data_IF_433009481738
#
_entry.id   IF_433009481738
#
_cell.length_a   1.000
_cell.length_b   1.000
_cell.length_c   1.000
_cell.angle_alpha   90.00
_cell.angle_beta   90.00
_cell.angle_gamma   90.00
#
_symmetry.space_group_name_H-M   'P 1'
#
loop_
_entity.id
_entity.type
_entity.pdbx_description
1 polymer ?
#
# COMPACT_ATOMS: atom_id res chain seq x y z
N UNK A 1 -10.85 6.48 35.67
CA UNK A 1 -10.58 7.47 35.00
C UNK A 1 -9.67 7.10 34.35
N UNK A 2 -8.70 6.11 34.15
CA UNK A 2 -7.74 5.75 33.46
C UNK A 2 -8.24 5.81 31.69
N UNK A 3 -9.40 4.78 31.28
CA UNK A 3 -10.19 4.77 30.20
C UNK A 3 -9.95 6.71 29.56
N UNK A 4 -10.15 7.30 30.09
CA UNK A 4 -9.84 8.84 29.08
C UNK A 4 -8.82 9.68 29.16
N UNK A 5 -7.40 8.77 29.44
CA UNK A 5 -6.07 9.59 29.32
C UNK A 5 -5.64 9.03 27.72
N UNK A 6 -6.52 9.45 27.02
CA UNK A 6 -6.17 8.96 25.63
C UNK A 6 -5.58 10.78 24.34
N UNK A 7 -4.57 10.29 23.62
CA UNK A 7 -4.61 11.48 22.84
C UNK A 7 -5.44 10.51 21.62
N UNK A 8 -6.02 11.64 20.29
CA UNK A 8 -6.57 11.13 19.29
C UNK A 8 -6.29 12.50 18.61
N UNK A 9 -5.71 12.29 17.40
CA UNK A 9 -5.46 12.65 16.26
C UNK A 9 -6.02 12.53 14.52
N UNK A 10 -6.51 13.21 14.07
CA UNK A 10 -7.66 13.24 12.94
C UNK A 10 -6.77 13.86 11.78
N UNK A 11 -5.86 13.05 10.85
CA UNK A 11 -5.25 14.29 9.44
C UNK A 11 -5.86 13.60 8.15
N UNK A 12 -6.24 14.52 7.55
CA UNK A 12 -5.93 14.25 6.01
C UNK A 12 -4.35 14.04 5.24
N UNK A 13 -4.01 13.29 5.08
CA UNK A 13 -2.70 13.45 4.20
C UNK A 13 -3.17 13.01 2.61
N UNK A 14 -2.50 14.68 2.42
CA UNK A 14 -2.19 14.62 0.35
C UNK A 14 -1.41 13.82 -0.20
N UNK A 15 -1.83 12.97 -1.31
CA UNK A 15 -0.99 11.85 -1.99
C UNK A 15 -1.43 12.43 -3.53
N UNK A 16 -0.44 11.83 -4.14
CA UNK A 16 -0.79 11.75 -5.48
C UNK A 16 -1.59 10.66 -6.15
N UNK A 17 -1.67 9.46 -5.27
CA UNK A 17 -3.12 8.69 -5.26
C UNK A 17 -4.61 8.73 -4.46
N UNK A 18 -4.73 10.21 -4.48
CA UNK A 18 -5.79 11.08 -3.91
C UNK A 18 -5.49 10.99 -1.98
N UNK A 19 -6.59 11.72 -1.40
CA UNK A 19 -6.56 12.16 0.17
C UNK A 19 -6.74 10.72 0.81
N UNK A 20 -5.73 10.04 1.73
CA UNK A 20 -6.11 9.49 2.73
C UNK A 20 -6.30 10.17 3.94
N UNK A 21 -7.21 9.44 4.76
CA UNK A 21 -7.88 10.18 6.27
C UNK A 21 -6.70 9.21 7.28
N UNK A 22 -6.11 9.41 8.01
CA UNK A 22 -5.66 8.81 8.93
C UNK A 22 -5.85 9.58 10.53
N UNK A 23 -6.26 8.34 11.37
CA UNK A 23 -6.47 8.28 12.49
C UNK A 23 -5.38 7.54 13.66
N UNK A 24 -4.91 8.67 14.58
CA UNK A 24 -4.06 7.88 15.18
C UNK A 24 -4.73 8.26 16.84
N UNK A 25 -4.68 7.17 17.78
CA UNK A 25 -4.86 6.78 18.61
C UNK A 25 -3.85 6.59 19.76
N UNK A 26 -3.59 7.21 20.68
CA UNK A 26 -2.82 6.64 21.69
C UNK A 26 -3.29 6.94 23.10
N UNK A 27 -3.53 5.46 23.60
CA UNK A 27 -3.74 4.78 25.03
C UNK A 27 -2.90 4.19 25.75
N UNK A 28 -2.80 4.64 27.19
CA UNK A 28 -2.02 3.73 27.86
C UNK A 28 -0.15 3.25 27.17
N UNK A 29 0.01 2.43 26.76
CA UNK A 29 1.20 2.11 26.02
C UNK A 29 0.70 1.58 24.66
N UNK A 30 -0.41 1.45 24.45
CA UNK A 30 -1.34 0.94 22.60
C UNK A 30 -1.17 2.61 22.23
N UNK A 31 -0.83 2.15 20.76
CA UNK A 31 -0.93 2.92 19.62
C UNK A 31 -1.39 2.51 18.69
N UNK A 32 -2.32 3.22 17.99
CA UNK A 32 -3.01 2.81 16.53
C UNK A 32 -2.88 4.05 15.93
N UNK A 33 -2.30 3.00 14.27
CA UNK A 33 -2.92 4.06 13.12
C UNK A 33 -3.43 3.58 12.56
N UNK A 34 -4.84 4.03 11.95
CA UNK A 34 -5.98 3.65 11.36
C UNK A 34 -6.10 4.31 9.89
N UNK A 35 -5.53 3.84 8.92
CA UNK A 35 -5.65 4.66 7.57
C UNK A 35 -6.73 4.21 6.96
N UNK A 36 -7.93 5.40 6.36
CA UNK A 36 -8.88 5.22 5.38
C UNK A 36 -8.58 5.86 4.25
N UNK A 37 -7.99 4.93 3.46
CA UNK A 37 -7.54 5.49 2.32
C UNK A 37 -8.94 5.93 1.38
N UNK A 38 -8.61 6.72 0.36
CA UNK A 38 -9.75 7.46 -0.59
C UNK A 38 -11.07 6.48 -0.85
N UNK A 39 -10.41 5.29 -1.09
CA UNK A 39 -11.36 4.57 -1.94
C UNK A 39 -12.13 3.79 -0.71
N UNK A 40 -12.59 3.92 0.05
CA UNK A 40 -12.86 3.22 1.17
C UNK A 40 -14.35 2.82 0.93
N UNK A 41 -14.86 2.82 0.03
CA UNK A 41 -16.36 2.06 -0.96
C UNK A 41 -15.93 0.89 -1.23
N UNK A 42 -14.32 0.82 -1.46
CA UNK A 42 -13.93 -0.69 -1.91
C UNK A 42 -13.89 -1.66 -0.53
N UNK A 43 -14.04 -0.81 0.74
CA UNK A 43 -13.25 -1.76 2.11
C UNK A 43 -12.13 -1.48 2.22
N UNK A 44 -10.85 -1.26 1.71
CA UNK A 44 -9.68 -1.62 1.48
C UNK A 44 -9.46 -0.46 2.87
N UNK A 45 -9.21 -0.72 4.24
CA UNK A 45 -8.29 -0.16 5.50
C UNK A 45 -7.17 -0.59 5.93
N UNK A 46 -6.89 -0.03 6.41
CA UNK A 46 -5.16 -0.48 7.03
C UNK A 46 -5.42 0.28 8.71
N UNK A 47 -5.02 -1.20 9.68
CA UNK A 47 -4.71 -0.44 11.28
C UNK A 47 -3.59 -1.24 11.19
N UNK A 48 -2.55 -0.74 11.73
CA UNK A 48 -0.76 -0.94 12.38
C UNK A 48 -1.32 -0.25 14.00
N UNK A 49 -1.09 -1.46 14.99
CA UNK A 49 -0.91 -1.73 16.40
C UNK A 49 0.18 -1.48 16.73
N UNK A 50 0.65 -0.56 17.56
CA UNK A 50 2.07 -0.71 17.99
C UNK A 50 2.12 0.05 19.32
N UNK A 51 3.42 0.29 19.84
CA UNK A 51 3.55 0.98 21.44
C UNK A 51 4.93 1.86 20.62
N UNK A 52 4.35 3.14 21.38
CA UNK A 52 5.42 4.09 20.81
C UNK A 52 6.39 4.13 22.10
N UNK A 53 7.73 4.32 21.61
CA UNK A 53 9.09 3.95 21.91
C UNK A 53 10.16 5.59 22.61
N UNK A 54 10.57 5.81 23.44
CA UNK A 54 11.41 7.14 22.84
C UNK A 54 12.19 6.78 22.13
N UNK A 55 12.33 7.82 21.11
CA UNK A 55 12.94 7.99 20.13
C UNK A 55 13.17 6.74 18.88
N UNK A 56 12.29 6.14 19.11
CA UNK A 56 11.95 4.74 18.39
C UNK A 56 12.10 3.23 18.83
N UNK A 57 13.52 3.31 19.67
CA UNK A 57 14.21 2.62 20.48
C UNK A 57 13.50 1.61 21.51
N UNK A 58 13.47 0.14 20.45
CA UNK A 58 12.07 -1.14 21.43
C UNK A 58 12.57 -1.41 22.09
N UNK A 59 14.03 -1.36 22.79
CA UNK A 59 14.81 -1.82 23.80
C UNK A 59 14.03 -0.86 25.35
N UNK A 60 13.66 0.41 25.10
CA UNK A 60 13.22 1.57 25.89
C UNK A 60 11.95 1.19 26.27
N UNK A 61 10.85 1.03 27.49
CA UNK A 61 9.86 0.76 28.10
C UNK A 61 9.02 1.78 26.94
N UNK A 62 7.38 1.35 26.35
CA UNK A 62 6.96 1.66 25.66
C UNK A 62 6.17 3.02 26.82
N UNK A 63 6.34 4.25 25.71
CA UNK A 63 5.73 5.83 26.51
C UNK A 63 4.43 5.56 26.69
N UNK A 64 3.70 6.63 27.45
CA UNK A 64 2.24 6.38 27.65
C UNK A 64 2.11 7.85 26.73
N UNK A 65 0.59 8.47 26.43
CA UNK A 65 0.69 9.86 25.97
C UNK A 65 1.28 10.78 26.83
N UNK A 66 1.31 11.96 26.32
CA UNK A 66 1.78 13.51 27.53
C UNK A 66 0.73 13.38 27.96
N UNK A 67 1.28 13.42 29.45
CA UNK A 67 0.03 13.66 31.04
C UNK A 67 -0.46 15.14 30.68
N UNK A 68 -1.74 15.77 30.60
CA UNK A 68 -2.71 16.45 30.39
C UNK A 68 -2.15 17.74 31.54
N UNK A 69 -1.27 17.65 32.20
CA UNK A 69 -0.77 18.39 32.98
C UNK A 69 0.76 19.07 32.94
N UNK A 70 1.41 17.95 31.85
CA UNK A 70 2.77 18.06 31.78
C UNK A 70 3.28 19.57 31.36
N UNK A 71 2.85 20.76 30.90
CA UNK A 71 3.09 22.53 31.00
C UNK A 71 3.41 22.76 32.46
N UNK A 72 2.78 22.04 33.94
CA UNK A 72 3.31 22.32 34.63
C UNK A 72 4.43 22.20 35.38
N UNK A 73 5.30 21.38 34.53
CA UNK A 73 6.59 21.08 34.96
C UNK A 73 7.23 21.97 33.91
N UNK A 74 7.17 22.79 33.14
CA UNK A 74 7.64 23.28 32.11
C UNK A 74 8.15 25.12 32.99
N UNK A 75 9.17 25.48 32.57
CA UNK A 75 10.01 26.56 33.33
C UNK A 75 10.56 27.55 31.97
N UNK A 76 10.65 28.38 31.83
CA UNK A 76 10.36 29.89 31.36
C UNK A 76 12.62 29.82 31.07
N UNK A 77 12.28 29.67 29.99
CA UNK A 77 14.04 29.72 29.30
C UNK A 77 14.21 31.56 29.07
N UNK A 78 13.44 31.54 28.26
CA UNK A 78 13.45 33.44 27.46
C UNK A 78 12.60 33.52 26.62
N UNK A 79 12.48 35.03 26.04
CA UNK A 79 11.73 35.39 24.84
C UNK A 79 12.87 35.15 23.75
N UNK A 80 12.80 34.88 22.82
CA UNK A 80 12.85 34.33 21.90
C UNK A 80 12.66 34.84 20.01
N UNK A 81 13.53 35.46 19.46
CA UNK A 81 12.92 35.79 17.91
C UNK A 81 13.17 34.64 17.12
N UNK A 82 12.43 34.14 16.65
CA UNK A 82 12.27 32.07 16.10
C UNK A 82 12.14 32.25 14.90
N UNK A 83 12.51 31.96 13.76
CA UNK A 83 11.71 31.12 12.82
C UNK A 83 10.96 30.07 12.90
N UNK A 84 9.35 30.36 11.99
CA UNK A 84 8.72 28.60 12.77
C UNK A 84 8.57 28.83 10.96
N UNK A 85 8.91 26.98 10.95
CA UNK A 85 8.76 26.17 9.88
C UNK A 85 7.44 26.10 9.26
N UNK A 86 7.49 25.75 8.15
CA UNK A 86 5.72 25.14 6.93
C UNK A 86 5.61 26.24 7.48
N UNK A 87 5.45 27.67 8.01
CA UNK A 87 4.63 28.84 7.37
C UNK A 87 5.23 29.84 7.21
N UNK A 88 6.85 29.61 7.10
CA UNK A 88 7.57 31.02 6.59
C UNK A 88 7.53 31.94 7.80
N UNK A 89 7.06 32.50 8.59
CA UNK A 89 7.50 33.35 9.39
C UNK A 89 8.34 33.54 10.36
N UNK A 90 8.63 34.32 10.97
CA UNK A 90 9.74 35.13 12.40
C UNK A 90 8.99 35.88 13.48
N UNK A 91 8.69 34.89 14.25
CA UNK A 91 7.99 35.09 15.21
C UNK A 91 9.01 36.12 16.70
N UNK A 92 8.59 36.54 17.49
CA UNK A 92 8.76 36.75 18.82
C UNK A 92 7.65 35.62 19.88
N UNK A 93 8.29 34.98 20.48
CA UNK A 93 7.81 34.01 21.49
C UNK A 93 8.33 33.45 22.81
N UNK A 94 7.54 33.56 23.84
CA UNK A 94 7.91 32.93 25.04
C UNK A 94 8.25 31.54 24.79
N UNK A 95 9.41 31.02 25.35
CA UNK A 95 10.01 29.71 25.08
C UNK A 95 9.96 29.30 26.67
N UNK A 96 9.73 27.73 26.37
CA UNK A 96 8.93 27.10 27.84
C UNK A 96 10.22 25.88 27.36
N UNK A 97 10.61 25.27 28.48
CA UNK A 97 11.18 23.45 28.57
C UNK A 97 10.65 22.99 29.71
N UNK A 98 11.04 21.18 29.34
CA UNK A 98 10.54 20.89 30.67
C UNK A 98 11.51 19.03 29.87
N UNK A 99 12.75 19.28 30.69
CA UNK A 99 13.69 17.93 30.13
C UNK A 99 13.53 18.48 28.11
N UNK A 100 13.78 17.43 27.25
CA UNK A 100 14.12 17.49 26.30
C UNK A 100 12.96 18.45 25.46
N UNK A 101 11.40 18.37 26.40
CA UNK A 101 10.36 19.52 25.49
C UNK A 101 10.16 20.83 25.23
N UNK A 102 10.06 21.13 24.54
CA UNK A 102 10.29 22.79 24.04
C UNK A 102 9.29 23.27 23.34
N UNK A 103 8.55 24.69 24.19
CA UNK A 103 6.96 24.92 23.77
C UNK A 103 7.38 26.75 23.35
N UNK A 104 7.21 26.91 22.44
CA UNK A 104 7.13 28.56 22.29
C UNK A 104 5.55 28.94 22.26
N UNK A 105 5.02 29.97 23.00
CA UNK A 105 4.34 30.77 22.99
C UNK A 105 4.14 31.85 22.94
N UNK A 106 3.03 32.46 22.19
CA UNK A 106 2.67 34.15 22.02
C UNK A 106 2.62 34.91 23.44
N UNK A 107 3.53 35.60 23.33
CA UNK A 107 3.70 36.45 24.83
C UNK A 107 2.38 37.25 25.48
N UNK A 108 1.56 37.84 24.65
CA UNK A 108 0.75 38.63 24.90
C UNK A 108 -0.66 37.90 25.50
N UNK A 109 -1.20 36.41 25.39
CA UNK A 109 -1.88 35.61 25.54
C UNK A 109 -1.59 34.36 25.67
N UNK A 110 -0.12 33.67 26.02
CA UNK A 110 0.17 32.35 26.02
C UNK A 110 0.04 31.51 25.10
N UNK A 111 -0.73 31.63 23.91
CA UNK A 111 -1.33 30.60 23.17
C UNK A 111 -0.13 30.26 22.30
N UNK A 112 0.03 28.88 22.33
CA UNK A 112 1.16 27.74 21.45
C UNK A 112 1.07 27.86 20.52
N UNK A 113 2.31 28.22 19.48
CA UNK A 113 2.49 28.48 18.79
C UNK A 113 3.71 27.23 17.60
N UNK A 114 4.74 26.65 18.89
CA UNK A 114 5.45 25.66 18.40
C UNK A 114 5.75 24.41 18.94
N UNK A 115 5.91 23.37 19.06
CA UNK A 115 6.54 22.31 19.99
C UNK A 115 7.90 21.41 19.31
N UNK A 116 8.40 21.25 19.91
CA UNK A 116 9.59 20.42 19.48
C UNK A 116 10.02 19.38 20.47
N UNK A 117 10.34 18.48 20.32
CA UNK A 117 11.17 17.46 21.20
C UNK A 117 12.09 16.84 19.73
N UNK A 118 13.43 16.71 20.96
CA UNK A 118 14.83 16.25 19.78
C UNK A 118 14.22 15.10 18.89
N UNK A 119 13.67 13.80 19.29
CA UNK A 119 13.37 12.97 18.49
C UNK A 119 11.97 12.54 18.18
N UNK A 120 10.81 13.67 18.37
CA UNK A 120 9.43 13.29 17.70
C UNK A 120 8.88 14.39 17.03
N UNK A 121 9.70 14.88 16.26
CA UNK A 121 9.97 16.06 15.46
C UNK A 121 9.13 17.48 16.17
N UNK A 122 9.05 18.37 15.20
CA UNK A 122 8.42 19.59 14.95
C UNK A 122 7.09 19.58 14.85
N UNK A 123 5.75 20.08 15.71
CA UNK A 123 4.90 20.20 15.59
C UNK A 123 4.22 21.83 15.65
N UNK A 124 3.66 22.48 14.83
CA UNK A 124 3.19 24.01 14.41
C UNK A 124 1.78 23.96 14.15
N UNK A 125 1.58 25.07 15.49
CA UNK A 125 -0.13 24.93 14.78
C UNK A 125 -0.62 26.42 14.70
N UNK A 126 -0.95 25.99 13.35
CA UNK A 126 -1.39 27.79 12.27
C UNK A 126 -2.76 28.16 12.86
N UNK A 127 -3.36 27.63 13.66
CA UNK A 127 -4.48 28.52 14.33
C UNK A 127 -4.66 27.63 15.62
N UNK A 128 -4.49 27.97 17.17
CA UNK A 128 -4.73 27.83 18.02
C UNK A 128 -4.27 26.22 18.53
N UNK A 129 -3.39 26.51 19.85
CA UNK A 129 -3.36 25.33 20.56
C UNK A 129 -4.03 26.19 22.34
N UNK A 130 -4.99 26.39 22.90
CA UNK A 130 -5.33 26.69 23.78
C UNK A 130 -6.90 27.52 23.83
N UNK A 131 -7.26 27.57 22.67
CA UNK A 131 -8.53 28.70 22.88
C UNK A 131 -9.74 27.66 21.90
N UNK A 132 -9.58 26.11 21.98
CA UNK A 132 -11.22 25.59 22.08
C UNK A 132 -11.32 25.11 23.17
N UNK A 133 -12.20 25.92 23.97
CA UNK A 133 -13.25 25.43 25.26
C UNK A 133 -14.18 24.54 24.85
N UNK A 134 -14.08 23.90 23.80
CA UNK A 134 -14.85 22.26 23.52
C UNK A 134 -14.96 21.30 24.18
N UNK A 135 -15.54 21.11 24.93
CA UNK A 135 -15.32 19.44 25.45
C UNK A 135 -15.27 18.40 24.49
N UNK A 136 -14.28 17.85 25.26
CA UNK A 136 -13.76 16.44 24.30
C UNK A 136 -15.02 15.75 24.18
N UNK A 137 -15.53 15.34 23.15
CA UNK A 137 -16.13 14.29 22.80
C UNK A 137 -15.68 12.93 23.40
N UNK A 138 -16.07 12.50 24.74
CA UNK A 138 -15.52 11.18 24.65
C UNK A 138 -15.80 10.32 23.76
N UNK A 139 -17.20 10.25 23.29
CA UNK A 139 -17.50 9.31 22.40
C UNK A 139 -16.43 8.94 21.25
N UNK A 140 -15.53 9.85 20.79
CA UNK A 140 -14.48 9.74 19.85
C UNK A 140 -13.19 8.75 20.56
N UNK A 141 -13.54 8.15 21.70
CA UNK A 141 -12.73 7.50 22.27
C UNK A 141 -13.37 5.59 22.99
N UNK A 142 -14.65 5.73 22.47
CA UNK A 142 -15.67 4.66 22.40
C UNK A 142 -15.05 3.48 22.28
N UNK A 143 -14.10 3.47 21.18
CA UNK A 143 -13.59 2.22 20.32
C UNK A 143 -12.40 2.28 20.12
N UNK A 144 -12.11 2.24 21.72
CA UNK A 144 -10.30 1.61 21.76
C UNK A 144 -11.02 0.64 22.00
N UNK A 145 -9.67 -0.57 21.50
CA UNK A 145 -8.89 -0.57 20.10
C UNK A 145 -10.05 0.19 19.26
N UNK A 146 -9.93 0.32 18.27
CA UNK A 146 -10.67 0.92 17.01
C UNK A 146 -10.61 -0.52 16.07
N UNK A 147 -12.34 -0.61 15.52
CA UNK A 147 -13.23 -1.30 15.08
C UNK A 147 -12.18 -2.14 13.95
N UNK A 148 -11.69 -0.92 13.27
CA UNK A 148 -10.80 -1.39 11.91
C UNK A 148 -9.48 -2.52 12.47
N UNK A 149 -8.86 -2.38 13.48
CA UNK A 149 -7.51 -2.77 14.53
C UNK A 149 -8.14 -4.60 14.93
N UNK A 150 -9.42 -4.67 15.34
CA UNK A 150 -9.94 -6.20 15.57
C UNK A 150 -9.96 -6.64 14.15
N UNK A 151 -10.54 -8.31 14.42
CA UNK A 151 -10.54 -9.22 13.62
C UNK A 151 -11.38 -8.83 12.33
N UNK A 152 -11.44 -8.70 11.46
CA UNK A 152 -12.65 -8.35 10.44
C UNK A 152 -12.95 -6.85 10.50
N UNK A 153 -12.01 -6.16 10.61
CA UNK A 153 -12.29 -5.08 10.32
C UNK A 153 -11.32 -3.98 9.57
N UNK A 154 -10.19 -3.64 9.42
CA UNK A 154 -9.58 -3.40 8.03
C UNK A 154 -9.28 -4.59 7.33
N UNK A 155 -9.17 -4.45 5.99
CA UNK A 155 -8.54 -5.10 5.37
C UNK A 155 -6.85 -5.86 5.70
N UNK A 156 -6.15 -4.49 6.36
CA UNK A 156 -4.61 -4.77 6.83
C UNK A 156 -4.98 -4.37 7.65
N UNK A 157 -4.24 -5.83 9.25
CA UNK A 157 -4.06 -5.13 10.40
C UNK A 157 -2.86 -6.07 10.89
N UNK A 158 -1.87 -4.62 10.74
CA UNK A 158 -0.22 -4.99 10.85
C UNK A 158 0.07 -4.73 12.39
N UNK A 159 0.72 -6.41 13.18
CA UNK A 159 0.99 -6.34 14.09
C UNK A 159 -0.25 -6.36 15.32
N UNK A 160 -1.04 -6.39 14.74
CA UNK A 160 -2.66 -6.32 15.51
C UNK A 160 -3.22 -7.81 16.15
N UNK A 161 -3.23 -7.77 17.09
CA UNK A 161 -4.00 -9.33 17.87
C UNK A 161 -5.82 -9.05 17.01
N UNK A 162 -6.22 -10.41 17.49
CA UNK A 162 -7.97 -10.50 17.04
C UNK A 162 -8.57 -9.22 18.05
N UNK A 163 -7.80 -8.97 19.05
CA UNK A 163 -8.71 -8.05 20.05
C UNK A 163 -8.53 -6.56 19.37
N UNK A 164 -7.45 -6.20 18.62
CA UNK A 164 -6.74 -5.43 18.20
C UNK A 164 -5.85 -4.37 18.81
N UNK A 165 -5.36 -5.20 19.80
CA UNK A 165 -4.05 -4.65 20.46
C UNK A 165 -2.67 -4.92 19.77
N UNK A 166 -1.81 -4.32 20.08
CA UNK A 166 -0.16 -4.60 19.86
C UNK A 166 0.12 -6.22 20.56
N UNK A 167 0.64 -7.22 19.38
CA UNK A 167 1.01 -8.13 19.27
C UNK A 167 2.75 -7.97 18.68
N UNK A 168 3.67 -7.97 18.93
CA UNK A 168 4.95 -8.07 17.76
C UNK A 168 5.01 -9.65 17.23
N UNK A 169 4.77 -9.50 15.88
CA UNK A 169 5.68 -10.42 15.36
C UNK A 169 7.33 -10.46 15.65
N UNK A 170 7.61 -11.59 15.77
CA UNK A 170 9.42 -11.04 16.24
C UNK A 170 10.37 -10.69 15.21
N UNK A 171 9.21 -11.01 13.82
CA UNK A 171 10.50 -10.55 12.74
C UNK A 171 10.49 -9.51 11.36
N UNK A 172 8.50 -8.60 11.63
CA UNK A 172 8.44 -7.28 10.76
C UNK A 172 9.24 -6.11 11.21
N UNK A 173 9.55 -5.89 12.41
CA UNK A 173 9.52 -4.59 12.74
C UNK A 173 11.51 -3.77 12.16
N UNK A 174 12.12 -4.56 11.79
CA UNK A 174 13.08 -3.46 11.28
C UNK A 174 12.74 -3.58 10.07
N UNK A 175 12.05 -3.83 9.14
CA UNK A 175 11.54 -3.92 8.13
C UNK A 175 10.65 -2.85 7.57
N UNK A 176 9.92 -2.25 8.55
CA UNK A 176 8.83 -1.63 8.00
C UNK A 176 9.20 -0.30 7.91
N UNK A 177 10.98 0.06 8.92
CA UNK A 177 11.67 1.97 8.36
C UNK A 177 12.59 1.28 7.02
N UNK A 178 12.59 0.58 6.31
CA UNK A 178 13.34 0.59 5.21
C UNK A 178 12.40 0.09 3.96
N UNK A 179 11.16 0.08 4.30
CA UNK A 179 10.38 -0.49 3.12
C UNK A 179 10.02 0.91 1.86
N UNK A 180 9.96 2.19 2.49
CA UNK A 180 10.35 2.97 1.52
C UNK A 180 11.02 3.60 0.25
N UNK A 181 11.86 2.74 0.62
CA UNK A 181 13.50 3.15 -0.29
C UNK A 181 13.72 1.31 -0.67
N UNK A 182 13.43 1.91 -2.06
CA UNK A 182 14.19 -0.20 -2.91
C UNK A 182 15.75 -0.08 -2.73
N UNK A 183 15.72 -1.43 -2.07
CA UNK A 183 17.03 -1.84 -1.53
C UNK A 183 17.84 -1.71 -2.79
N UNK A 184 19.48 -2.08 -2.78
CA UNK A 184 20.53 -2.19 -4.35
C UNK A 184 20.07 -3.33 -4.89
N UNK A 185 19.48 -4.24 -4.22
CA UNK A 185 18.96 -5.67 -4.25
C UNK A 185 17.85 -5.50 -5.64
N UNK A 186 16.91 -4.85 -5.22
CA UNK A 186 15.37 -4.25 -5.67
C UNK A 186 15.71 -3.80 -6.77
N UNK A 187 16.57 -2.56 -6.93
CA UNK A 187 17.27 -1.85 -8.02
C UNK A 187 17.41 -2.44 -9.00
N UNK A 188 18.65 -3.31 -8.59
CA UNK A 188 18.91 -4.72 -9.08
C UNK A 188 18.64 -5.33 -10.38
N UNK A 189 17.83 -6.02 -9.45
CA UNK A 189 16.52 -6.91 -10.09
C UNK A 189 15.83 -5.58 -11.03
N UNK A 190 14.73 -4.73 -10.82
CA UNK A 190 14.29 -4.05 -11.76
C UNK A 190 14.87 -4.07 -12.96
N UNK A 191 16.66 -3.16 -13.16
CA UNK A 191 17.25 -2.98 -13.98
C UNK A 191 17.48 -4.34 -14.62
N UNK A 192 17.73 -5.32 -14.21
CA UNK A 192 17.90 -7.00 -14.91
C UNK A 192 16.68 -7.63 -16.04
N UNK A 193 16.08 -7.29 -16.89
CA UNK A 193 14.91 -7.57 -17.82
C UNK A 193 14.93 -8.47 -17.95
N UNK A 194 16.00 -9.67 -17.99
CA UNK A 194 16.07 -11.02 -18.50
C UNK A 194 16.60 -11.77 -17.50
N UNK A 195 15.58 -12.79 -16.51
CA UNK A 195 16.72 -13.24 -15.34
C UNK A 195 17.30 -14.27 -15.97
N UNK A 196 18.19 -15.31 -14.76
CA UNK A 196 19.00 -16.26 -14.66
C UNK A 196 18.12 -17.80 -15.34
N UNK A 197 18.75 -18.71 -15.69
CA UNK A 197 18.15 -20.34 -16.09
C UNK A 197 17.24 -20.06 -15.35
N UNK A 198 17.36 -20.23 -13.94
CA UNK A 198 16.81 -20.94 -12.90
C UNK A 198 15.08 -20.50 -12.65
N UNK A 199 15.46 -19.26 -13.32
CA UNK A 199 14.03 -18.38 -13.82
C UNK A 199 13.43 -18.77 -14.77
N UNK A 200 13.52 -19.58 -15.66
CA UNK A 200 13.08 -19.44 -16.74
C UNK A 200 12.58 -21.28 -17.51
N UNK A 201 10.98 -21.22 -18.30
CA UNK A 201 10.90 -22.33 -18.71
C UNK A 201 11.19 -23.03 -20.06
N UNK A 202 11.13 -23.69 -20.58
CA UNK A 202 11.02 -23.96 -22.00
C UNK A 202 9.82 -23.82 -22.82
N UNK A 203 8.85 -23.51 -22.19
CA UNK A 203 7.50 -23.49 -22.86
C UNK A 203 6.75 -22.29 -21.64
N UNK A 204 5.54 -22.17 -22.09
CA UNK A 204 4.21 -21.45 -21.32
C UNK A 204 4.14 -22.45 -19.82
N UNK A 205 3.98 -23.74 -20.00
CA UNK A 205 3.51 -24.79 -18.91
C UNK A 205 4.69 -25.07 -17.79
N UNK A 206 6.06 -25.16 -18.75
CA UNK A 206 7.44 -25.11 -17.70
C UNK A 206 7.56 -23.63 -16.70
N UNK A 207 7.31 -22.82 -17.97
CA UNK A 207 7.27 -21.44 -17.25
C UNK A 207 6.73 -20.87 -15.76
N UNK A 208 5.71 -21.24 -15.67
CA UNK A 208 4.61 -21.52 -15.49
C UNK A 208 5.00 -22.13 -14.14
N UNK A 209 5.17 -23.50 -14.36
CA UNK A 209 5.37 -24.11 -12.90
C UNK A 209 6.58 -23.59 -12.45
N UNK A 210 7.61 -23.43 -13.30
CA UNK A 210 9.38 -22.82 -12.56
C UNK A 210 9.00 -21.60 -11.70
N UNK A 211 7.83 -20.70 -11.94
CA UNK A 211 7.43 -19.75 -11.28
C UNK A 211 6.58 -19.51 -10.19
N UNK A 212 5.75 -20.06 -10.32
CA UNK A 212 4.70 -20.75 -9.08
C UNK A 212 5.98 -21.53 -7.92
N UNK A 213 7.00 -22.22 -8.50
CA UNK A 213 8.20 -23.03 -7.35
C UNK A 213 8.59 -21.94 -6.84
N UNK A 214 8.85 -20.78 -7.50
CA UNK A 214 9.41 -19.65 -6.93
C UNK A 214 8.32 -18.61 -5.86
N UNK A 215 7.14 -18.12 -6.36
CA UNK A 215 6.39 -17.88 -5.37
C UNK A 215 5.92 -18.63 -4.39
N UNK A 216 5.64 -20.18 -4.28
CA UNK A 216 5.69 -20.97 -3.02
C UNK A 216 6.91 -20.75 -2.33
N UNK A 217 7.99 -20.46 -2.45
CA UNK A 217 9.06 -20.65 -1.84
C UNK A 217 9.59 -18.96 -1.27
N UNK A 218 8.59 -18.32 -1.49
CA UNK A 218 8.35 -16.99 -1.25
C UNK A 218 7.95 -16.77 0.40
N UNK A 219 7.88 -15.17 0.82
CA UNK A 219 7.48 -15.29 2.00
C UNK A 219 6.03 -14.56 2.20
N UNK A 220 4.99 -15.00 1.09
CA UNK A 220 3.69 -14.90 1.42
C UNK A 220 3.13 -15.82 1.20
N UNK A 221 1.91 -16.64 1.86
CA UNK A 221 1.49 -17.57 1.30
C UNK A 221 0.52 -17.32 -0.14
N UNK A 222 0.23 -18.63 -0.29
CA UNK A 222 -0.21 -18.41 -2.01
C UNK A 222 -1.70 -19.25 -1.86
N UNK A 223 -1.95 -19.20 -3.01
CA UNK A 223 -3.33 -20.14 -3.91
C UNK A 223 -3.38 -20.40 -5.08
N UNK A 224 -3.93 -21.50 -5.64
CA UNK A 224 -4.02 -21.62 -6.58
C UNK A 224 -4.73 -20.52 -7.65
N UNK A 225 -4.32 -20.31 -8.56
CA UNK A 225 -5.55 -19.25 -9.53
C UNK A 225 -6.41 -19.56 -9.66
N UNK A 226 -7.07 -21.11 -9.66
CA UNK A 226 -8.57 -21.52 -10.13
C UNK A 226 -9.40 -21.07 -8.84
N UNK A 227 -8.82 -20.90 -7.45
CA UNK A 227 -8.88 -21.18 -6.19
C UNK A 227 -9.67 -19.34 -6.33
N UNK A 228 -9.54 -17.90 -7.04
CA UNK A 228 -9.72 -17.13 -6.84
C UNK A 228 -10.95 -16.85 -7.55
N UNK A 229 -11.75 -15.98 -7.18
CA UNK A 229 -12.71 -15.01 -7.77
C UNK A 229 -12.42 -13.64 -8.37
N UNK A 230 -13.02 -12.88 -9.30
CA UNK A 230 -12.64 -11.54 -9.84
C UNK A 230 -12.69 -10.58 -9.00
N UNK A 231 -13.31 -10.55 -8.08
CA UNK A 231 -13.55 -9.29 -7.01
C UNK A 231 -12.52 -9.35 -5.86
N UNK A 232 -11.97 -10.45 -5.54
CA UNK A 232 -11.05 -10.48 -4.56
C UNK A 232 -9.49 -10.19 -5.41
N UNK A 233 -9.19 -10.82 -6.83
CA UNK A 233 -8.23 -10.77 -7.78
C UNK A 233 -7.87 -8.85 -7.78
N UNK A 234 -8.65 -8.21 -8.08
CA UNK A 234 -9.07 -7.11 -8.73
C UNK A 234 -9.18 -6.18 -6.77
N UNK A 235 -9.52 -7.04 -5.84
CA UNK A 235 -8.93 -6.14 -4.61
C UNK A 235 -7.82 -6.55 -4.29
N UNK A 236 -7.09 -7.49 -4.07
CA UNK A 236 -5.25 -7.79 -4.37
C UNK A 236 -4.84 -6.88 -4.79
N UNK A 237 -5.03 -6.68 -6.63
CA UNK A 237 -4.19 -5.68 -7.54
C UNK A 237 -4.16 -4.88 -6.89
N UNK A 238 -5.76 -4.19 -6.70
CA UNK A 238 -5.41 -2.97 -5.94
C UNK A 238 -4.65 -2.53 -4.84
N UNK A 239 -4.73 -3.52 -4.22
CA UNK A 239 -3.45 -3.23 -2.79
C UNK A 239 -1.93 -3.28 -3.57
N UNK A 240 -1.81 -4.01 -4.29
CA UNK A 240 -0.50 -4.39 -4.63
C UNK A 240 -0.38 -3.10 -5.53
N UNK A 241 -1.38 -2.21 -6.48
CA UNK A 241 -0.60 -0.90 -6.64
C UNK A 241 -0.34 0.06 -5.76
N UNK A 242 -0.77 -0.04 -4.34
CA UNK A 242 -1.13 1.13 -3.71
C UNK A 242 0.31 0.86 -2.85
N UNK A 243 1.17 -0.18 -2.63
CA UNK A 243 1.73 -0.72 -1.61
C UNK A 243 3.02 -0.96 -2.75
N UNK A 244 3.10 -0.49 -3.94
CA UNK A 244 4.28 -0.55 -4.68
C UNK A 244 5.61 0.35 -4.69
N UNK A 245 6.48 0.15 -4.99
CA UNK A 245 7.73 1.33 -4.90
C UNK A 245 7.41 2.23 -5.65
N UNK A 246 7.55 3.39 -5.98
CA UNK A 246 7.50 4.20 -7.14
C UNK A 246 8.74 4.51 -7.77
N UNK A 247 9.77 4.14 -6.76
CA UNK A 247 11.51 3.81 -7.54
C UNK A 247 11.11 2.90 -9.00
N UNK A 248 10.81 1.97 -8.96
CA UNK A 248 10.71 1.20 -10.04
C UNK A 248 10.14 1.68 -11.45
N UNK A 249 8.71 2.54 -11.21
CA UNK A 249 8.39 3.35 -12.08
C UNK A 249 9.11 3.86 -13.04
N UNK A 250 10.37 4.39 -12.27
CA UNK A 250 11.56 5.03 -13.06
C UNK A 250 12.14 4.82 -13.59
N UNK A 251 12.18 3.18 -13.80
CA UNK A 251 13.30 2.24 -14.17
C UNK A 251 12.29 1.93 -15.46
N UNK A 252 11.37 1.67 -15.54
CA UNK A 252 10.30 0.57 -16.08
C UNK A 252 9.48 1.69 -17.48
N UNK A 253 9.33 2.33 -17.43
CA UNK A 253 8.70 3.53 -18.20
C UNK A 253 9.25 4.25 -19.07
N UNK A 254 10.66 4.56 -18.93
CA UNK A 254 11.49 5.04 -20.21
C UNK A 254 11.96 4.07 -20.91
N UNK A 255 12.04 2.91 -20.05
CA UNK A 255 12.71 1.28 -21.09
C UNK A 255 11.67 1.10 -21.99
N UNK A 256 9.98 1.27 -21.99
CA UNK A 256 9.01 0.46 -22.54
C UNK A 256 9.00 -0.73 -21.79
N UNK A 257 9.18 -1.03 -20.75
CA UNK A 257 9.17 -2.21 -20.14
C UNK A 257 7.75 -2.68 -20.30
N UNK A 258 7.82 -4.21 -20.45
CA UNK A 258 6.46 -4.86 -20.19
C UNK A 258 5.86 -5.11 -19.11
N UNK A 259 6.91 -4.97 -17.98
CA UNK A 259 6.74 -4.53 -16.25
C UNK A 259 6.21 -3.59 -16.14
N UNK A 260 5.94 -2.39 -17.10
CA UNK A 260 5.37 -0.90 -16.81
C UNK A 260 3.75 -1.26 -16.35
N UNK A 261 3.37 -0.15 -15.27
CA UNK A 261 2.25 0.02 -14.80
C UNK A 261 1.57 0.95 -16.59
N UNK A 262 0.58 0.08 -17.01
CA UNK A 262 0.27 1.32 -18.19
C UNK A 262 -0.76 1.91 -18.02
N UNK A 263 -1.78 2.09 -17.02
CA UNK A 263 -3.03 3.13 -16.29
C UNK A 263 -2.02 3.69 -15.68
N UNK A 264 -3.10 5.51 -16.07
CA UNK A 264 -1.79 6.44 -14.96
C UNK A 264 -2.53 6.54 -13.43
N UNK A 265 -3.76 6.12 -13.22
CA UNK A 265 -4.47 5.74 -11.97
C UNK A 265 -4.91 4.75 -11.74
N UNK A 266 -5.38 4.51 -10.14
CA UNK A 266 -5.84 3.32 -9.65
C UNK A 266 -6.84 3.22 -10.22
N UNK A 267 -8.04 4.62 -10.02
CA UNK A 267 -8.81 4.81 -10.68
C UNK A 267 -9.32 4.21 -12.16
N UNK A 268 -8.76 4.69 -13.14
CA UNK A 268 -8.29 4.12 -14.45
C UNK A 268 -8.98 2.84 -14.23
N UNK A 269 -7.76 2.07 -13.39
CA UNK A 269 -7.69 0.64 -13.50
C UNK A 269 -8.79 0.13 -13.17
N UNK A 270 -9.78 0.39 -12.35
CA UNK A 270 -10.61 0.33 -11.58
C UNK A 270 -11.96 -0.02 -12.50
N UNK A 271 -11.83 1.49 -13.58
CA UNK A 271 -13.24 1.72 -14.48
C UNK A 271 -12.71 0.71 -15.46
N UNK A 272 -11.75 0.07 -15.91
CA UNK A 272 -11.04 -1.02 -16.60
C UNK A 272 -11.82 -2.37 -16.36
N UNK A 273 -11.70 -2.46 -15.16
CA UNK A 273 -11.83 -3.47 -14.64
C UNK A 273 -14.03 -3.43 -14.25
N UNK A 274 -14.45 -2.78 -14.01
CA UNK A 274 -16.11 -2.45 -13.85
C UNK A 274 -17.04 -2.53 -15.61
N UNK A 275 -15.43 -2.24 -16.32
CA UNK A 275 -16.41 -2.30 -17.88
C UNK A 275 -16.56 -3.27 -18.53
N UNK A 276 -15.03 -3.88 -17.98
CA UNK A 276 -14.56 -5.65 -18.28
C UNK A 276 -15.51 -6.39 -17.58
N UNK A 277 -16.21 -6.69 -16.44
CA UNK A 277 -16.70 -7.61 -15.58
C UNK A 277 -18.14 -6.93 -16.44
N UNK A 278 -18.67 -6.15 -16.25
CA UNK A 278 -19.90 -5.79 -17.05
C UNK A 278 -19.96 -6.23 -18.52
N UNK A 279 -18.91 -6.48 -19.20
CA UNK A 279 -19.02 -6.98 -21.03
C UNK A 279 -19.32 -8.56 -20.22
N UNK A 280 -18.41 -8.82 -19.57
CA UNK A 280 -18.34 -10.52 -18.84
C UNK A 280 -19.90 -11.08 -18.99
N UNK A 281 -20.30 -10.39 -17.48
CA UNK A 281 -21.32 -10.58 -17.08
C UNK A 281 -22.67 -10.95 -17.81
N UNK A 282 -22.70 -9.61 -19.28
CA UNK A 282 -23.93 -10.05 -19.88
C UNK A 282 -23.37 -10.97 -21.43
N UNK A 283 -22.47 -11.69 -20.99
CA UNK A 283 -21.82 -12.66 -22.58
C UNK A 283 -22.63 -14.33 -22.55
N UNK A 284 -23.06 -14.66 -23.36
CA UNK A 284 -23.48 -15.84 -23.40
C UNK A 284 -22.50 -17.19 -22.85
N UNK A 285 -21.42 -16.61 -22.90
CA UNK A 285 -19.89 -17.20 -22.75
C UNK A 285 -19.25 -17.25 -21.33
N UNK A 286 -19.61 -16.48 -20.31
CA UNK A 286 -19.48 -15.60 -19.31
C UNK A 286 -18.24 -16.57 -18.63
N UNK A 287 -18.90 -17.85 -18.91
CA UNK A 287 -17.74 -18.72 -17.37
C UNK A 287 -16.85 -19.06 -18.59
N UNK A 288 -16.42 -19.38 -19.84
CA UNK A 288 -15.13 -19.16 -19.86
C UNK A 288 -14.36 -17.72 -19.93
N UNK A 289 -15.36 -17.12 -20.02
CA UNK A 289 -14.48 -15.39 -20.38
C UNK A 289 -13.67 -15.03 -19.02
N UNK A 290 -14.70 -15.34 -17.84
CA UNK A 290 -14.57 -15.38 -17.03
C UNK A 290 -13.27 -15.68 -16.23
N UNK A 291 -13.34 -17.23 -16.70
CA UNK A 291 -11.67 -17.90 -16.54
C UNK A 291 -10.41 -17.06 -17.50
N UNK A 292 -10.71 -16.83 -17.97
CA UNK A 292 -9.49 -16.03 -19.41
C UNK A 292 -9.18 -14.73 -18.43
N UNK A 293 -10.20 -14.13 -17.88
CA UNK A 293 -10.07 -12.91 -16.88
C UNK A 293 -8.89 -13.12 -16.33
N UNK A 294 -9.63 -14.36 -15.09
CA UNK A 294 -8.96 -14.57 -13.72
C UNK A 294 -7.79 -14.89 -14.34
N UNK A 295 -7.34 -15.35 -14.96
CA UNK A 295 -5.76 -15.89 -15.19
C UNK A 295 -4.61 -14.77 -15.60
N UNK A 296 -5.70 -14.02 -16.45
CA UNK A 296 -5.16 -12.58 -16.49
C UNK A 296 -4.43 -12.01 -15.28
N UNK A 297 -5.61 -11.44 -14.41
CA UNK A 297 -5.20 -11.31 -13.71
C UNK A 297 -4.42 -12.23 -12.32
N UNK A 298 -4.58 -12.74 -12.53
CA UNK A 298 -3.19 -13.95 -11.17
C UNK A 298 -1.73 -13.76 -12.38
N UNK A 299 -1.75 -13.33 -13.68
CA UNK A 299 -0.48 -12.83 -13.93
C UNK A 299 -0.44 -11.56 -13.94
N UNK A 300 -0.94 -10.34 -13.75
CA UNK A 300 -0.96 -9.29 -13.32
C UNK A 300 -0.37 -9.11 -11.93
N UNK A 301 -0.93 -9.96 -11.00
CA UNK A 301 -1.10 -9.81 -10.05
C UNK A 301 0.63 -10.35 -9.41
N UNK A 302 1.00 -11.85 -9.82
CA UNK A 302 2.06 -11.90 -9.95
C UNK A 302 3.16 -10.82 -10.00
N UNK A 303 3.03 -10.44 -11.47
CA UNK A 303 4.10 -9.24 -11.96
C UNK A 303 3.97 -8.14 -11.26
N UNK A 304 3.20 -7.37 -11.09
CA UNK A 304 3.11 -6.40 -9.14
C UNK A 304 3.84 -6.78 -8.47
N UNK A 305 3.16 -8.12 -7.57
CA UNK A 305 3.79 -8.88 -6.60
C UNK A 305 5.42 -8.82 -6.87
N UNK A 306 5.75 -9.56 -7.67
CA UNK A 306 7.78 -9.94 -7.67
C UNK A 306 8.27 -8.53 -8.71
N UNK A 307 7.61 -7.67 -9.12
CA UNK A 307 8.66 -6.50 -9.99
C UNK A 307 8.20 -5.30 -9.18
N UNK A 308 7.01 -5.16 -8.65
CA UNK A 308 6.88 -3.65 -8.19
C UNK A 308 6.67 -2.86 -6.37
N UNK A 309 6.95 -4.01 -6.06
CA UNK A 309 7.04 -4.33 -4.47
C UNK A 309 8.59 -4.56 -4.22
N UNK A 310 9.01 -3.91 -2.92
CA UNK A 310 10.58 -4.11 -2.74
C UNK A 310 9.93 -5.16 -1.70
N UNK A 311 11.43 -5.89 -1.66
CA UNK A 311 11.75 -7.16 -0.50
C UNK A 311 11.29 -7.19 0.71
N UNK A 312 11.25 -5.65 1.28
CA UNK A 312 10.99 -5.47 2.48
C UNK A 312 9.02 -5.35 2.79
N UNK A 313 8.67 -4.60 1.82
CA UNK A 313 7.25 -4.86 1.49
C UNK A 313 6.49 -6.11 0.84
N UNK A 314 7.14 -7.03 0.73
CA UNK A 314 6.98 -8.53 0.26
C UNK A 314 6.91 -9.15 1.63
N UNK A 315 7.72 -9.33 2.74
CA UNK A 315 7.85 -9.56 3.44
C UNK A 315 6.79 -9.24 4.94
N UNK A 316 6.53 -7.96 4.91
CA UNK A 316 5.58 -7.72 5.38
C UNK A 316 4.02 -8.23 5.42
N UNK A 317 4.14 -7.94 3.72
CA UNK A 317 2.96 -8.74 3.12
C UNK A 317 2.25 -10.08 3.68
N UNK A 318 3.58 -10.89 3.34
CA UNK A 318 3.58 -12.32 3.85
C UNK A 318 3.46 -12.84 5.14
N UNK A 319 3.74 -11.57 6.60
CA UNK A 319 3.48 -11.60 8.02
C UNK A 319 2.27 -11.12 7.87
N UNK A 320 1.31 -10.51 7.63
CA UNK A 320 0.02 -10.40 7.35
C UNK A 320 -0.83 -11.22 6.47
N UNK A 321 -0.50 -12.29 6.41
CA UNK A 321 -1.35 -13.55 6.21
C UNK A 321 -1.97 -13.15 4.57
N UNK A 322 -1.80 -12.01 3.81
CA UNK A 322 -2.06 -12.13 2.52
C UNK A 322 -1.88 -12.98 1.38
N UNK A 323 -2.22 -13.50 0.91
CA UNK A 323 -2.32 -14.62 -0.31
C UNK A 323 -2.79 -14.59 -1.95
N UNK A 324 -1.04 -14.99 -2.34
CA UNK A 324 -0.73 -14.26 -3.49
C UNK A 324 -1.11 -15.40 -4.84
N UNK A 325 -1.86 -15.12 -5.86
CA UNK A 325 -2.20 -16.36 -6.60
C UNK A 325 -0.86 -16.60 -7.28
N UNK A 326 -0.70 -18.17 -7.38
CA UNK A 326 0.09 -18.68 -8.95
C UNK A 326 -0.46 -18.37 -10.26
N UNK A 327 0.49 -19.00 -10.81
CA UNK A 327 0.40 -18.68 -12.09
C UNK A 327 -0.73 -19.92 -12.77
N UNK A 328 -1.54 -19.58 -13.89
CA UNK A 328 -2.29 -20.43 -14.50
C UNK A 328 -1.21 -21.20 -15.47
N UNK A 329 -1.35 -22.73 -15.78
CA UNK A 329 -0.13 -23.83 -15.91
C UNK A 329 -1.06 -23.87 -17.30
N UNK A 330 -1.95 -23.54 -18.03
CA UNK A 330 -2.59 -23.73 -19.44
C UNK A 330 -2.76 -21.97 -19.95
N UNK A 331 -2.17 -22.03 -21.22
CA UNK A 331 -2.44 -20.46 -21.86
C UNK A 331 -3.86 -20.46 -22.97
N UNK A 332 -4.32 -19.56 -22.87
CA UNK A 332 -5.72 -19.31 -23.41
C UNK A 332 -4.45 -19.19 -25.23
N UNK A 333 -3.73 -18.61 -25.58
CA UNK A 333 -3.46 -18.50 -26.54
C UNK A 333 -3.13 -19.40 -28.09
N UNK A 334 -2.63 -20.94 -27.10
CA UNK A 334 -1.97 -22.17 -28.51
C UNK A 334 -2.62 -22.48 -28.75
N UNK A 335 -2.35 -23.11 -30.23
CA UNK A 335 -2.95 -23.78 -30.76
C UNK A 335 -4.10 -24.68 -30.02
N UNK A 336 -5.25 -24.07 -30.15
CA UNK A 336 -6.49 -24.69 -29.70
C UNK A 336 -6.80 -24.49 -28.17
N UNK A 337 -6.25 -23.36 -28.08
CA UNK A 337 -6.61 -22.32 -26.82
C UNK A 337 -7.97 -21.30 -26.82
N UNK A 338 -8.51 -21.12 -25.41
CA UNK A 338 -9.90 -20.64 -25.72
C UNK A 338 -9.78 -19.23 -26.71
N UNK A 339 -8.71 -18.33 -26.76
CA UNK A 339 -8.43 -17.44 -27.54
C UNK A 339 -8.12 -17.32 -29.25
N UNK A 340 -7.78 -18.66 -29.10
CA UNK A 340 -7.51 -18.79 -30.73
C UNK A 340 -9.03 -18.94 -31.69
N UNK A 341 -10.14 -19.32 -30.90
CA UNK A 341 -11.38 -19.28 -31.13
C UNK A 341 -12.40 -17.75 -31.03
N UNK A 342 -11.37 -16.71 -30.98
CA UNK A 342 -12.53 -15.11 -30.97
C UNK A 342 -12.60 -14.60 -31.71
N UNK A 343 -12.66 -15.02 -33.21
CA UNK A 343 -12.70 -14.41 -34.21
C UNK A 343 -13.92 -13.77 -34.71
N UNK A 344 -15.15 -14.03 -34.20
CA UNK A 344 -16.34 -13.54 -34.44
C UNK A 344 -17.09 -12.69 -33.39
N UNK A 345 -16.33 -13.03 -32.20
CA UNK A 345 -17.27 -12.43 -30.85
C UNK A 345 -16.09 -11.28 -30.15
N UNK A 346 -16.83 -9.80 -30.36
CA UNK A 346 -16.21 -8.47 -30.09
C UNK A 346 -15.94 -8.40 -28.29
N UNK A 347 -16.59 -9.32 -27.74
CA UNK A 347 -16.40 -9.52 -26.44
C UNK A 347 -15.42 -10.39 -25.79
N UNK A 348 -14.93 -11.63 -26.75
CA UNK A 348 -14.49 -12.50 -26.48
C UNK A 348 -13.02 -11.84 -27.03
N UNK A 349 -12.91 -11.01 -28.36
CA UNK A 349 -11.77 -10.52 -28.84
C UNK A 349 -10.68 -9.82 -27.58
N UNK A 350 -12.17 -8.45 -26.91
CA UNK A 350 -11.77 -8.05 -25.78
C UNK A 350 -10.91 -8.75 -25.00
N UNK A 351 -11.66 -9.80 -24.11
CA UNK A 351 -10.94 -10.39 -22.76
C UNK A 351 -9.32 -11.41 -23.52
N UNK A 352 -9.62 -11.57 -24.80
CA UNK A 352 -8.16 -12.44 -25.02
C UNK A 352 -7.15 -11.35 -25.35
N UNK A 353 -7.67 -10.21 -25.76
CA UNK A 353 -6.43 -8.83 -26.21
C UNK A 353 -5.94 -8.77 -24.67
N UNK A 354 -6.84 -8.55 -23.69
CA UNK A 354 -6.35 -8.12 -22.27
C UNK A 354 -5.62 -9.58 -21.52
N UNK A 355 -6.28 -10.60 -21.93
CA UNK A 355 -5.13 -11.38 -21.46
C UNK A 355 -3.48 -11.58 -22.01
N UNK A 356 -3.82 -11.25 -23.16
CA UNK A 356 -2.13 -10.85 -24.35
C UNK A 356 -1.57 -10.12 -23.26
N UNK A 357 -2.10 -8.73 -23.22
CA UNK A 357 -1.37 -7.66 -22.69
C UNK A 357 -1.06 -7.77 -21.15
N UNK A 358 -1.72 -8.76 -20.04
CA UNK A 358 -1.43 -8.98 -18.94
C UNK A 358 -0.46 -10.33 -18.89
N UNK A 359 -0.71 -11.43 -19.69
CA UNK A 359 0.30 -12.53 -19.66
C UNK A 359 1.84 -12.12 -20.20
N UNK A 360 2.56 -11.32 -19.68
CA UNK A 360 4.22 -10.75 -20.43
C UNK A 360 4.58 -11.24 -20.06
N UNK A 361 4.57 -12.46 -19.50
CA UNK A 361 5.81 -12.98 -18.54
C UNK A 361 6.39 -14.09 -19.64
N UNK A 362 6.17 -14.64 -20.47
CA UNK A 362 6.89 -15.58 -21.47
C UNK A 362 8.16 -15.07 -22.21
N UNK A 363 7.74 -13.46 -22.71
CA UNK A 363 8.77 -12.57 -23.08
C UNK A 363 10.30 -12.29 -22.49
N UNK A 364 10.34 -12.86 -21.48
CA UNK A 364 11.74 -13.02 -20.77
C UNK A 364 11.87 -14.61 -19.89
N UNK A 365 10.71 -15.05 -19.25
CA UNK A 365 10.47 -16.06 -18.80
C UNK A 365 10.83 -16.93 -19.55
N UNK A 366 10.13 -17.65 -20.62
CA UNK A 366 10.28 -18.85 -21.86
C UNK A 366 11.63 -18.30 -22.17
N UNK A 367 11.52 -19.57 -23.00
CA UNK A 367 12.93 -19.92 -24.15
C UNK A 367 12.01 -20.40 -25.10
N UNK A 368 10.97 -20.01 -25.36
CA UNK A 368 9.95 -20.53 -26.29
C UNK A 368 10.57 -18.91 -27.40
N UNK A 369 10.57 -19.25 -28.87
CA UNK A 369 11.18 -18.24 -29.72
C UNK A 369 10.26 -17.48 -29.48
N UNK A 370 9.49 -16.12 -29.73
CA UNK A 370 8.23 -15.08 -30.15
C UNK A 370 7.68 -15.59 -31.36
N UNK A 371 6.62 -15.92 -31.79
CA UNK A 371 5.92 -15.80 -32.30
C UNK A 371 6.68 -15.09 -33.89
N UNK A 372 7.29 -15.84 -34.88
CA UNK A 372 7.44 -15.05 -36.10
C UNK A 372 6.28 -13.92 -36.24
N UNK A 373 7.14 -12.61 -36.54
CA UNK A 373 6.18 -11.22 -36.20
C UNK A 373 5.53 -11.23 -37.90
N UNK A 374 4.36 -11.97 -37.51
CA UNK A 374 3.19 -11.25 -38.79
C UNK A 374 3.39 -9.95 -38.44
N UNK A 375 3.66 -9.70 -40.33
CA UNK A 375 3.76 -8.22 -40.44
C UNK A 375 2.91 -7.14 -40.44
N UNK A 376 2.86 -5.90 -39.86
CA UNK A 376 2.01 -5.15 -39.14
C UNK A 376 1.36 -5.17 -40.39
N UNK A 377 -0.17 -5.41 -39.87
CA UNK A 377 -1.25 -5.34 -40.50
C UNK A 377 -1.78 -3.59 -40.55
N UNK A 378 -1.95 -2.41 -41.41
CA UNK A 378 -2.16 -1.34 -41.96
C UNK A 378 -3.22 -1.44 -40.57
N UNK A 379 -2.46 0.07 -39.52
CA UNK A 379 -2.94 0.70 -38.91
C UNK A 379 -4.50 1.55 -39.51
N UNK A 380 -5.51 0.78 -39.11
CA UNK A 380 -6.97 1.70 -39.41
C UNK A 380 -6.34 2.95 -38.64
N UNK A 381 -6.62 4.27 -39.66
CA UNK A 381 -6.59 5.22 -38.64
C UNK A 381 -7.96 5.52 -38.69
N UNK A 382 -8.93 5.24 -36.76
CA UNK A 382 -9.59 6.05 -36.71
C UNK A 382 -9.25 7.69 -36.73
N UNK A 383 -10.03 8.61 -37.36
CA UNK A 383 -10.31 9.79 -37.59
C UNK A 383 -11.13 10.25 -36.40
N UNK A 384 -10.86 10.67 -35.17
CA UNK A 384 -11.43 11.55 -34.73
C UNK A 384 -11.07 13.37 -35.11
#
# INVERSE_FOLDING_TARGET
MEKYKALREDLTLKMSIGDVQCEVLHQGKEFWVVNKYPWYAAGVHQCICTQAHEGGDKSKPAVYPVQYNWTQQMFYIGREKIGIEYVNEVRVLDHWAWGPHHAWSEPSNGTLVRLWQPFNGLQIFGDVTGANPGTVDEKVFQDIPPALCKKGGATFRINCDDDGYYKPKKDVNEQLASSSVASLQDIKRAKTVVPRKDYRGINFQNMSAVLNNWIASGSATFRACDDWNLDELQKLQAMLYLVRNADFDSIYTPARDNRRLVNETLEDIKATWADLNKLVEGHPAESKLKNIVRDAHCHESVMWYVHHLSEDTKNILGETGIEIPLLSLAPHHEDGGACAQSQQDETHQTVCRLYEEKVSCAACHSNALPPKETKPGRKARFNL
#
